data_IF_074845804780
#
_entry.id   IF_074845804780
#
_cell.length_a   1.000
_cell.length_b   1.000
_cell.length_c   1.000
_cell.angle_alpha   90.00
_cell.angle_beta   90.00
_cell.angle_gamma   90.00
#
_symmetry.space_group_name_H-M   'P 1'
#
loop_
_entity.id
_entity.type
_entity.pdbx_description
1 polymer ?
#
# COMPACT_ATOMS: atom_id res chain seq x y z
N UNK A 1 -2.77 -26.32 -3.77
CA UNK A 1 -3.77 -26.02 -2.67
C UNK A 1 -5.16 -25.67 -3.11
N UNK A 2 -5.09 -25.91 -4.38
CA UNK A 2 -6.70 -26.04 -5.24
C UNK A 2 -7.31 -26.75 -4.32
N UNK A 3 -8.89 -26.83 -4.12
CA UNK A 3 -10.13 -27.42 -3.31
C UNK A 3 -11.09 -26.48 -4.02
N UNK A 4 -12.63 -27.47 -3.80
CA UNK A 4 -13.89 -26.53 -4.73
C UNK A 4 -14.50 -25.56 -4.41
N UNK A 5 -13.94 -25.45 -2.40
CA UNK A 5 -14.80 -24.59 -1.92
C UNK A 5 -14.07 -22.96 -2.52
N UNK A 6 -12.57 -23.11 -2.81
CA UNK A 6 -11.88 -22.06 -2.72
C UNK A 6 -11.89 -21.42 -4.49
N UNK A 7 -12.07 -22.80 -5.48
CA UNK A 7 -12.20 -22.43 -7.18
C UNK A 7 -13.44 -22.08 -7.22
N UNK A 8 -14.75 -22.22 -6.21
CA UNK A 8 -15.96 -22.08 -6.24
C UNK A 8 -15.97 -20.15 -5.84
N UNK A 9 -14.98 -19.78 -4.90
CA UNK A 9 -14.87 -18.76 -4.47
C UNK A 9 -14.09 -17.13 -5.43
N UNK A 10 -13.08 -18.29 -6.06
CA UNK A 10 -12.92 -17.69 -7.56
C UNK A 10 -13.70 -17.27 -8.37
N UNK A 11 -15.01 -18.38 -9.11
CA UNK A 11 -15.59 -17.88 -10.09
C UNK A 11 -16.43 -17.34 -9.32
N UNK A 12 -16.82 -17.15 -8.37
CA UNK A 12 -18.23 -16.09 -7.71
C UNK A 12 -17.36 -14.45 -7.16
N UNK A 13 -16.25 -14.57 -7.20
CA UNK A 13 -15.41 -13.35 -6.83
C UNK A 13 -15.68 -13.38 -5.15
N UNK A 14 -15.41 -13.88 -4.08
CA UNK A 14 -16.02 -13.82 -2.73
C UNK A 14 -15.21 -13.05 -2.31
N UNK A 15 -15.15 -11.99 -1.12
CA UNK A 15 -14.57 -12.21 -0.01
C UNK A 15 -14.62 -13.26 0.79
N UNK A 16 -13.71 -13.74 2.22
CA UNK A 16 -13.72 -14.12 3.24
C UNK A 16 -15.49 -13.95 4.35
N UNK A 17 -15.36 -12.98 4.29
CA UNK A 17 -17.11 -12.61 4.71
C UNK A 17 -18.24 -13.48 3.53
N UNK A 18 -18.21 -13.04 2.55
CA UNK A 18 -19.17 -13.68 1.47
C UNK A 18 -19.03 -15.22 1.35
N UNK A 19 -17.69 -15.94 1.93
CA UNK A 19 -17.54 -17.08 1.47
C UNK A 19 -18.23 -18.14 2.64
N UNK A 20 -17.60 -17.48 3.96
CA UNK A 20 -18.15 -17.55 5.31
C UNK A 20 -19.31 -17.37 5.48
N UNK A 21 -20.80 -16.77 4.86
CA UNK A 21 -21.88 -16.16 4.63
C UNK A 21 -22.18 -17.87 4.12
N UNK A 22 -21.86 -17.87 2.81
CA UNK A 22 -22.49 -18.81 1.48
C UNK A 22 -22.23 -20.49 2.17
N UNK A 23 -21.36 -20.75 3.22
CA UNK A 23 -21.49 -22.07 3.96
C UNK A 23 -21.57 -21.92 5.51
N UNK A 24 -22.50 -21.35 6.23
CA UNK A 24 -22.12 -20.67 7.53
C UNK A 24 -20.74 -21.13 8.41
N UNK A 25 -19.68 -20.55 8.01
CA UNK A 25 -18.93 -20.65 8.44
C UNK A 25 -18.58 -20.09 9.73
N UNK A 26 -17.79 -20.19 10.54
CA UNK A 26 -17.52 -20.04 11.89
C UNK A 26 -17.01 -18.18 12.01
N UNK A 27 -17.11 -17.74 13.05
CA UNK A 27 -16.58 -16.18 12.94
C UNK A 27 -14.83 -15.66 13.05
N UNK A 28 -13.94 -15.12 12.57
CA UNK A 28 -13.01 -15.05 12.27
C UNK A 28 -12.28 -14.56 13.69
N UNK A 29 -12.97 -14.39 15.07
CA UNK A 29 -12.30 -14.01 16.31
C UNK A 29 -12.48 -15.58 16.93
N UNK A 30 -13.01 -16.34 16.49
CA UNK A 30 -12.68 -18.12 17.23
C UNK A 30 -12.14 -18.93 16.39
N UNK A 31 -12.33 -18.73 14.94
CA UNK A 31 -11.57 -19.75 13.96
C UNK A 31 -10.53 -19.54 13.08
N UNK A 32 -9.65 -17.69 13.37
CA UNK A 32 -9.17 -17.14 12.38
C UNK A 32 -9.80 -16.81 10.91
N UNK A 33 -9.07 -16.01 10.01
CA UNK A 33 -9.40 -15.28 9.06
C UNK A 33 -9.64 -16.48 8.10
N UNK A 34 -10.90 -16.49 7.38
CA UNK A 34 -11.34 -16.68 6.49
C UNK A 34 -10.76 -16.53 4.93
N UNK A 35 -10.53 -17.99 3.75
CA UNK A 35 -9.58 -17.44 2.93
C UNK A 35 -10.67 -16.80 1.85
N UNK A 36 -10.24 -15.54 1.33
CA UNK A 36 -10.61 -14.29 0.80
C UNK A 36 -9.77 -14.82 -1.07
N UNK A 37 -10.67 -14.51 -1.78
CA UNK A 37 -10.86 -13.98 -3.21
C UNK A 37 -10.79 -12.61 -3.36
N UNK A 38 -11.97 -11.77 -2.72
CA UNK A 38 -11.60 -10.45 -2.82
C UNK A 38 -10.11 -10.10 -2.21
N UNK A 39 -9.36 -9.56 -2.57
CA UNK A 39 -8.38 -8.93 -1.98
C UNK A 39 -7.70 -7.74 -2.46
N UNK A 40 -6.86 -6.58 -1.09
CA UNK A 40 -6.63 -5.34 -2.12
C UNK A 40 -5.23 -5.92 -2.54
N UNK A 41 -4.12 -5.09 -2.57
CA UNK A 41 -2.63 -5.31 -2.92
C UNK A 41 -2.47 -6.34 -3.61
N UNK A 42 -3.08 -6.93 -4.47
CA UNK A 42 -2.97 -8.37 -5.63
C UNK A 42 -2.82 -7.77 -6.86
N UNK A 43 -1.66 -8.51 -7.24
CA UNK A 43 -1.60 -8.24 -8.72
C UNK A 43 -2.09 -9.29 -9.59
N UNK A 44 -2.41 -8.35 -10.73
CA UNK A 44 -2.79 -9.79 -11.89
C UNK A 44 -2.25 -9.68 -13.42
N UNK A 45 -1.69 -10.46 -14.02
CA UNK A 45 -0.98 -10.54 -15.08
C UNK A 45 -1.38 -11.36 -16.23
N UNK A 46 -1.79 -10.95 -17.34
CA UNK A 46 -2.36 -11.20 -18.65
C UNK A 46 -1.24 -12.13 -19.39
N UNK A 47 -1.03 -13.44 -19.65
CA UNK A 47 0.21 -14.06 -20.39
C UNK A 47 -0.40 -14.30 -21.72
N UNK A 48 0.53 -14.02 -22.63
CA UNK A 48 0.11 -14.50 -24.07
C UNK A 48 -0.58 -15.72 -24.47
N UNK A 49 -0.89 -16.69 -23.78
CA UNK A 49 -1.34 -18.03 -23.68
C UNK A 49 -2.99 -17.70 -23.36
N UNK A 50 -3.14 -16.72 -22.95
CA UNK A 50 -4.63 -15.82 -22.16
C UNK A 50 -4.86 -16.75 -20.92
N UNK A 51 -3.12 -17.36 -20.13
CA UNK A 51 -3.88 -17.65 -18.72
C UNK A 51 -4.14 -15.94 -18.00
N UNK A 52 -4.50 -15.91 -16.61
CA UNK A 52 -4.37 -14.91 -16.12
C UNK A 52 -3.93 -15.38 -14.59
N UNK A 53 -2.89 -15.15 -14.28
CA UNK A 53 -1.82 -15.41 -12.83
C UNK A 53 -2.36 -14.05 -12.05
N UNK A 54 -2.47 -14.48 -10.84
CA UNK A 54 -2.67 -13.19 -9.93
C UNK A 54 -2.03 -13.59 -8.88
N UNK A 55 -1.37 -12.87 -7.96
CA UNK A 55 -0.32 -13.00 -6.75
C UNK A 55 -0.64 -12.43 -5.46
N UNK A 56 -0.83 -12.95 -4.32
CA UNK A 56 -0.59 -12.31 -3.11
C UNK A 56 -1.76 -11.43 -3.10
N UNK A 57 -1.60 -10.30 -2.27
CA UNK A 57 -2.69 -9.14 -1.60
C UNK A 57 -2.64 -9.71 -0.11
N UNK A 58 -3.96 -8.49 0.08
CA UNK A 58 -4.21 -8.77 1.91
C UNK A 58 -5.88 -8.59 1.26
N UNK A 59 -6.34 -9.00 2.79
CA UNK A 59 -7.76 -8.69 3.19
C UNK A 59 -8.25 -8.04 4.42
N UNK A 60 -9.20 -7.23 4.45
CA UNK A 60 -9.13 -6.48 5.61
C UNK A 60 -7.76 -5.13 6.22
N UNK A 61 -8.34 -4.42 6.86
CA UNK A 61 -7.31 -3.90 7.84
C UNK A 61 -6.87 -4.58 8.86
N UNK A 62 -5.23 -4.47 9.47
CA UNK A 62 -4.86 -5.04 10.86
C UNK A 62 -5.45 -5.08 12.16
N UNK A 63 -6.40 -4.29 12.20
CA UNK A 63 -7.06 -4.86 13.64
C UNK A 63 -8.75 -5.13 13.44
N UNK A 64 -8.88 -5.79 12.43
CA UNK A 64 -9.96 -7.03 11.43
C UNK A 64 -9.50 -8.39 12.06
N UNK A 65 -10.21 -9.00 12.73
CA UNK A 65 -9.87 -10.60 12.98
C UNK A 65 -9.83 -11.81 11.66
N UNK A 66 -10.34 -11.27 10.46
CA UNK A 66 -10.49 -11.49 9.31
C UNK A 66 -9.24 -10.95 8.16
N UNK A 67 -7.72 -10.46 9.22
CA UNK A 67 -6.86 -9.46 8.65
C UNK A 67 -5.75 -10.95 8.10
N UNK A 68 -5.63 -10.78 7.16
CA UNK A 68 -4.63 -11.71 6.19
C UNK A 68 -4.00 -11.36 4.86
N UNK A 69 -2.61 -11.45 4.74
CA UNK A 69 -1.77 -10.90 3.67
C UNK A 69 -1.58 -12.47 3.49
N UNK A 70 -1.85 -12.75 2.16
CA UNK A 70 -1.65 -13.92 1.42
C UNK A 70 -0.25 -14.06 0.56
N UNK A 71 0.53 -15.18 0.64
CA UNK A 71 1.41 -15.49 -0.62
C UNK A 71 0.80 -16.78 -1.11
N UNK A 72 -0.11 -16.09 -2.10
CA UNK A 72 -0.76 -17.72 -3.16
C UNK A 72 -0.76 -17.26 -4.28
N UNK A 73 -0.68 -18.05 -5.27
CA UNK A 73 -0.77 -17.82 -6.29
C UNK A 73 -2.20 -18.25 -7.05
N UNK A 74 -2.78 -17.56 -8.04
CA UNK A 74 -4.18 -17.91 -8.67
C UNK A 74 -4.01 -17.89 -10.25
N UNK A 75 -4.00 -19.10 -10.73
CA UNK A 75 -3.96 -19.34 -12.15
C UNK A 75 -4.93 -19.47 -12.83
N UNK A 76 -5.76 -18.63 -13.81
CA UNK A 76 -7.14 -19.43 -14.08
C UNK A 76 -6.87 -19.48 -15.59
N UNK A 77 -6.95 -20.59 -16.61
CA UNK A 77 -6.57 -20.63 -17.88
C UNK A 77 -7.77 -19.62 -18.81
N UNK A 78 -7.43 -20.02 -19.91
CA UNK A 78 -8.12 -19.57 -21.03
C UNK A 78 -10.05 -20.33 -20.88
N UNK A 79 -9.67 -21.39 -20.61
CA UNK A 79 -11.19 -21.91 -20.11
C UNK A 79 -11.62 -21.55 -19.02
N UNK A 80 -11.13 -21.04 -18.31
CA UNK A 80 -12.14 -20.73 -16.72
C UNK A 80 -10.87 -21.40 -15.49
N UNK A 81 -10.20 -22.63 -16.15
CA UNK A 81 -9.76 -23.61 -14.94
C UNK A 81 -9.22 -22.82 -14.08
N UNK A 82 -9.16 -23.26 -12.86
CA UNK A 82 -8.41 -22.04 -11.81
C UNK A 82 -7.43 -23.45 -10.83
N UNK A 83 -6.56 -22.66 -10.89
CA UNK A 83 -5.14 -23.75 -10.00
C UNK A 83 -4.72 -22.78 -9.07
N UNK A 84 -4.42 -23.18 -7.69
CA UNK A 84 -4.29 -22.64 -6.78
C UNK A 84 -3.43 -23.04 -6.22
N UNK A 85 -1.84 -22.02 -6.07
CA UNK A 85 -0.50 -22.72 -5.37
C UNK A 85 -0.16 -21.65 -4.18
N UNK A 86 -0.13 -22.33 -2.90
CA UNK A 86 0.22 -21.99 -2.09
C UNK A 86 1.93 -22.24 -1.63
N UNK A 87 2.18 -21.10 -1.31
CA UNK A 87 3.90 -21.71 -0.72
C UNK A 87 4.43 -21.47 0.99
N UNK A 88 5.37 -21.67 1.43
CA UNK A 88 5.54 -21.09 2.49
C UNK A 88 6.07 -19.77 2.59
N UNK A 89 5.96 -19.62 3.83
CA UNK A 89 6.82 -18.07 4.07
C UNK A 89 7.87 -18.01 3.80
N UNK A 90 8.94 -19.14 3.67
CA UNK A 90 10.33 -19.05 2.95
C UNK A 90 10.54 -18.83 1.93
N UNK A 91 9.51 -19.28 1.03
CA UNK A 91 9.75 -19.60 -0.57
C UNK A 91 9.36 -18.16 -1.06
N UNK A 92 7.78 -17.66 -0.57
CA UNK A 92 7.35 -16.54 -1.32
C UNK A 92 6.38 -16.32 0.48
N UNK A 93 6.87 -15.09 1.22
CA UNK A 93 6.65 -14.52 2.31
C UNK A 93 5.24 -13.60 1.98
N UNK A 94 4.03 -13.64 2.85
CA UNK A 94 3.50 -12.79 2.66
C UNK A 94 3.55 -11.18 2.10
N UNK A 95 2.54 -11.61 0.71
CA UNK A 95 3.28 -10.09 -0.09
C UNK A 95 2.23 -9.39 -0.34
N UNK A 96 1.73 -8.20 -0.48
CA UNK A 96 0.49 -6.99 -0.97
C UNK A 96 1.48 -5.70 -1.47
N UNK A 97 0.34 -4.81 -2.05
CA UNK A 97 0.89 -3.54 -2.76
C UNK A 97 2.50 -3.82 -3.42
N UNK A 98 2.38 -4.82 -3.98
CA UNK A 98 3.46 -4.56 -4.64
C UNK A 98 3.35 -4.79 -6.35
N UNK A 99 4.19 -4.14 -6.95
CA UNK A 99 3.95 -4.30 -8.79
C UNK A 99 4.65 -5.98 -8.90
N UNK A 100 3.94 -6.05 -10.21
CA UNK A 100 4.55 -7.17 -11.04
C UNK A 100 4.81 -7.24 -12.36
N UNK A 101 5.39 -7.25 -13.18
CA UNK A 101 5.83 -6.81 -14.35
C UNK A 101 6.39 -8.34 -15.17
N UNK A 102 5.59 -8.74 -16.23
CA UNK A 102 5.89 -9.61 -17.34
C UNK A 102 7.16 -9.48 -18.16
N UNK A 103 7.86 -9.90 -17.97
CA UNK A 103 9.42 -9.89 -18.36
C UNK A 103 9.57 -11.55 -18.99
N UNK A 104 9.35 -11.68 -20.47
CA UNK A 104 9.61 -13.23 -21.19
C UNK A 104 8.38 -14.17 -20.82
N UNK A 105 8.99 -15.27 -19.86
CA UNK A 105 8.17 -16.31 -19.29
C UNK A 105 8.28 -15.93 -17.72
N UNK A 106 8.75 -14.96 -17.25
CA UNK A 106 8.80 -14.41 -15.67
C UNK A 106 8.29 -13.45 -15.26
N UNK A 107 7.36 -13.22 -13.86
CA UNK A 107 7.31 -11.93 -13.13
C UNK A 107 8.16 -11.73 -12.39
N UNK A 108 8.54 -10.40 -12.89
CA UNK A 108 9.10 -9.80 -11.69
C UNK A 108 8.25 -8.90 -10.58
N UNK A 109 8.40 -9.02 -9.41
CA UNK A 109 7.37 -8.69 -8.37
C UNK A 109 8.49 -7.95 -7.65
N UNK A 110 7.80 -6.60 -7.55
CA UNK A 110 8.78 -5.57 -6.71
C UNK A 110 7.98 -5.32 -5.72
N UNK A 111 8.87 -4.96 -4.28
CA UNK A 111 7.98 -4.22 -2.97
C UNK A 111 6.55 -4.84 -2.45
N UNK A 112 6.57 -4.34 -1.60
CA UNK A 112 5.15 -4.52 -0.89
C UNK A 112 5.32 -4.05 0.44
N UNK A 113 4.01 -4.37 1.18
CA UNK A 113 3.68 -3.46 2.37
C UNK A 113 4.57 -4.21 3.41
N UNK A 114 3.67 -5.69 3.20
CA UNK A 114 4.03 -7.21 4.04
C UNK A 114 3.61 -6.99 5.84
N UNK A 115 3.90 -8.07 6.53
CA UNK A 115 3.99 -7.79 7.84
C UNK A 115 5.26 -6.93 8.66
N UNK A 116 4.71 -6.04 9.51
CA UNK A 116 5.86 -5.32 10.30
C UNK A 116 7.57 -5.92 10.68
N UNK A 117 6.98 -7.49 11.00
CA UNK A 117 7.98 -8.54 11.20
C UNK A 117 9.13 -8.93 9.96
N UNK A 118 8.22 -8.89 8.82
CA UNK A 118 9.00 -9.11 7.62
C UNK A 118 9.73 -7.81 6.76
N UNK A 119 9.60 -6.93 7.34
CA UNK A 119 10.41 -5.98 6.57
C UNK A 119 11.70 -5.56 6.82
N UNK A 120 12.44 -5.55 5.91
CA UNK A 120 13.91 -5.13 5.66
C UNK A 120 14.47 -4.11 5.05
N UNK A 121 15.33 -3.48 5.21
CA UNK A 121 15.98 -2.17 4.76
C UNK A 121 15.75 -1.84 3.52
N UNK A 122 15.85 -2.82 2.26
CA UNK A 122 15.49 -2.82 0.92
C UNK A 122 14.52 -3.01 0.72
N UNK A 123 14.02 -2.93 -0.94
CA UNK A 123 13.22 -3.22 -1.41
C UNK A 123 12.87 -5.06 -1.67
N UNK A 124 11.36 -5.44 -1.24
CA UNK A 124 11.13 -6.97 -1.93
C UNK A 124 11.65 -6.89 -3.19
N UNK A 125 12.38 -8.49 -3.63
CA UNK A 125 12.55 -8.45 -5.08
C UNK A 125 12.02 -9.87 -5.07
N UNK A 126 11.06 -10.61 -5.68
CA UNK A 126 10.59 -11.85 -6.09
C UNK A 126 10.55 -12.17 -7.43
N UNK A 127 10.82 -13.29 -8.38
CA UNK A 127 10.92 -13.41 -9.40
C UNK A 127 9.48 -15.27 -9.21
N UNK A 128 8.66 -15.14 -10.45
CA UNK A 128 7.72 -15.90 -10.31
C UNK A 128 8.03 -16.84 -11.86
N UNK A 129 8.04 -18.12 -12.15
CA UNK A 129 8.20 -18.54 -13.32
C UNK A 129 6.61 -18.81 -13.55
N UNK A 130 6.53 -18.78 -14.92
CA UNK A 130 5.09 -18.61 -15.25
C UNK A 130 4.97 -20.00 -16.35
N UNK A 131 5.80 -20.72 -15.96
CA UNK A 131 5.85 -22.99 -16.76
C UNK A 131 5.44 -23.44 -15.40
N UNK A 132 6.16 -23.29 -14.58
CA UNK A 132 6.59 -24.11 -13.18
C UNK A 132 5.79 -23.31 -12.61
N UNK A 133 5.16 -22.03 -11.80
CA UNK A 133 4.86 -21.38 -10.84
C UNK A 133 5.66 -21.11 -9.53
N UNK A 134 7.22 -21.60 -9.97
CA UNK A 134 8.21 -21.99 -8.95
C UNK A 134 8.48 -20.18 -8.62
N UNK A 135 8.31 -19.82 -7.16
CA UNK A 135 9.11 -18.80 -6.84
C UNK A 135 10.05 -19.09 -6.29
N UNK A 136 11.05 -17.67 -7.12
CA UNK A 136 12.36 -17.35 -6.13
C UNK A 136 13.09 -15.95 -5.81
N UNK A 137 13.88 -15.59 -4.68
CA UNK A 137 14.14 -14.49 -4.83
C UNK A 137 15.15 -13.91 -6.47
N UNK A 138 14.87 -12.93 -6.79
CA UNK A 138 15.42 -11.97 -7.65
C UNK A 138 16.70 -11.15 -7.01
N UNK A 139 17.97 -11.97 -7.72
CA UNK A 139 19.27 -10.86 -6.81
C UNK A 139 19.70 -9.98 -7.34
N UNK A 140 19.82 -8.43 -6.67
CA UNK A 140 20.03 -7.22 -6.79
C UNK A 140 21.44 -7.35 -6.21
N UNK A 141 21.81 -5.79 -6.74
CA UNK A 141 22.91 -4.91 -6.34
C UNK A 141 22.84 -3.45 -6.86
N UNK A 142 23.64 -2.77 -6.48
CA UNK A 142 23.47 -1.07 -6.27
C UNK A 142 23.11 -0.65 -5.37
N UNK A 143 22.38 0.86 -5.98
CA UNK A 143 21.19 1.68 -4.98
C UNK A 143 20.41 1.16 -4.99
N UNK A 144 19.61 0.27 -4.27
CA UNK A 144 18.21 -0.02 -4.05
C UNK A 144 17.06 1.01 -3.06
N UNK A 145 16.11 0.76 -4.06
CA UNK A 145 15.21 1.46 -2.94
C UNK A 145 14.68 0.85 -1.48
N UNK A 146 14.56 1.93 -0.71
CA UNK A 146 13.98 1.38 0.77
C UNK A 146 12.59 0.60 0.67
N UNK A 147 12.68 -0.09 1.88
CA UNK A 147 11.23 -0.69 1.53
C UNK A 147 9.81 -0.11 1.13
N UNK A 148 9.58 -0.36 -0.35
CA UNK A 148 8.39 0.51 -1.29
C UNK A 148 7.34 -0.51 -1.33
N UNK A 149 5.81 0.35 -1.10
CA UNK A 149 4.72 -0.01 -1.66
C UNK A 149 3.96 0.71 -1.96
N UNK A 150 3.10 0.21 -2.53
CA UNK A 150 2.01 1.41 -3.76
C UNK A 150 2.06 1.71 -4.82
N UNK A 151 3.53 1.87 -5.41
CA UNK A 151 4.68 2.34 -5.98
C UNK A 151 4.10 2.19 -7.47
N UNK A 152 4.15 2.62 -8.47
CA UNK A 152 4.36 2.06 -9.94
C UNK A 152 5.59 1.68 -10.27
N UNK A 153 5.63 0.67 -11.17
CA UNK A 153 6.47 -0.03 -11.60
C UNK A 153 6.32 -0.03 -13.51
N UNK A 154 7.29 0.20 -14.54
CA UNK A 154 6.70 -0.03 -15.43
C UNK A 154 8.50 -0.23 -16.07
N UNK A 155 8.09 -1.64 -17.40
CA UNK A 155 8.90 -2.08 -17.94
C UNK A 155 9.52 -0.98 -19.49
N UNK A 156 10.45 -0.60 -19.12
CA UNK A 156 11.64 0.88 -20.03
C UNK A 156 12.66 0.30 -20.74
N UNK A 157 13.14 0.75 -21.97
CA UNK A 157 14.37 0.14 -22.91
C UNK A 157 14.13 -1.28 -23.37
N UNK A 158 12.91 -0.93 -24.11
CA UNK A 158 12.41 -2.27 -24.89
C UNK A 158 12.15 -3.57 -23.98
N UNK A 159 12.00 -3.27 -22.55
CA UNK A 159 12.23 -4.68 -21.34
C UNK A 159 13.40 -4.85 -20.92
N UNK A 160 14.38 -4.30 -21.03
CA UNK A 160 15.86 -4.39 -20.65
C UNK A 160 15.75 -3.82 -19.00
N UNK A 161 14.84 -2.62 -18.41
CA UNK A 161 14.94 -2.32 -17.20
C UNK A 161 13.60 -2.09 -16.54
N UNK A 162 13.56 -1.95 -15.35
CA UNK A 162 11.89 -1.57 -14.63
C UNK A 162 12.49 0.24 -14.21
N UNK A 163 11.37 0.86 -14.51
CA UNK A 163 11.55 2.09 -13.93
C UNK A 163 10.31 1.86 -12.58
N UNK A 164 10.88 2.29 -11.56
CA UNK A 164 9.70 2.71 -10.02
C UNK A 164 10.03 3.86 -9.70
N UNK A 165 8.63 4.38 -9.41
CA UNK A 165 8.12 5.56 -9.36
C UNK A 165 6.84 5.61 -7.81
N UNK A 166 7.22 6.78 -7.07
CA UNK A 166 5.99 7.02 -6.18
C UNK A 166 5.95 5.94 -5.41
N UNK A 167 5.13 6.26 -4.59
CA UNK A 167 4.77 5.03 -3.32
C UNK A 167 4.91 5.34 -2.23
N UNK A 168 4.81 4.71 -1.74
CA UNK A 168 4.87 4.54 -0.04
C UNK A 168 6.30 4.08 0.50
N UNK A 169 7.32 4.20 1.70
CA UNK A 169 8.30 3.96 2.24
C UNK A 169 7.88 3.83 3.77
N UNK A 170 8.50 2.14 4.10
CA UNK A 170 8.58 2.16 5.30
C UNK A 170 9.80 1.91 5.78
N UNK A 171 10.24 1.82 7.32
CA UNK A 171 11.95 0.38 7.44
C UNK A 171 12.04 1.82 8.57
N UNK A 172 12.96 1.16 9.25
CA UNK A 172 13.62 1.62 10.81
C UNK A 172 14.10 3.04 10.40
N UNK A 173 14.53 3.49 9.68
CA UNK A 173 15.17 5.08 9.16
C UNK A 173 14.11 5.43 9.09
N UNK A 174 12.72 5.11 9.24
CA UNK A 174 11.36 6.46 9.37
C UNK A 174 10.42 6.13 10.22
N UNK A 175 10.62 7.05 11.01
CA UNK A 175 9.33 7.33 12.22
C UNK A 175 8.09 7.09 12.00
N UNK A 176 7.63 6.88 10.75
CA UNK A 176 6.38 7.03 10.05
C UNK A 176 6.38 6.74 8.41
N UNK A 177 5.85 5.79 8.16
CA UNK A 177 5.81 5.75 6.29
C UNK A 177 5.60 7.13 6.05
N UNK A 178 6.75 7.58 4.72
CA UNK A 178 6.80 8.74 3.97
C UNK A 178 6.60 8.33 2.49
N UNK A 179 6.38 9.48 2.44
CA UNK A 179 6.31 9.08 0.12
C UNK A 179 7.52 8.72 -0.63
N UNK A 180 7.83 7.91 -1.27
CA UNK A 180 8.99 7.86 -1.92
C UNK A 180 8.83 8.98 -2.78
N UNK A 181 9.74 10.11 -2.69
CA UNK A 181 10.00 10.97 -3.68
C UNK A 181 10.87 11.14 -4.88
N UNK A 182 12.02 9.60 -4.79
CA UNK A 182 13.38 9.35 -6.11
C UNK A 182 12.45 8.62 -6.93
N UNK A 183 13.17 8.07 -8.05
CA UNK A 183 12.73 7.58 -9.36
C UNK A 183 14.08 6.44 -9.20
N UNK A 184 13.67 5.30 -9.14
CA UNK A 184 14.88 4.27 -9.45
C UNK A 184 14.66 3.27 -10.77
N UNK A 185 15.70 3.18 -11.31
CA UNK A 185 15.19 1.98 -11.88
C UNK A 185 16.55 0.72 -11.95
N UNK A 186 15.92 -0.21 -12.24
CA UNK A 186 16.38 -2.02 -12.36
C UNK A 186 16.86 -2.31 -13.81
N UNK A 187 18.02 -2.38 -13.72
CA UNK A 187 18.44 -2.80 -15.08
C UNK A 187 18.56 -4.58 -15.09
N UNK A 188 17.74 -4.72 -15.91
CA UNK A 188 17.44 -6.23 -15.67
C UNK A 188 18.33 -7.21 -16.47
N UNK A 189 19.51 -6.97 -17.21
CA UNK A 189 20.58 -7.91 -17.80
C UNK A 189 21.46 -8.41 -16.54
N UNK A 190 21.71 -7.63 -15.52
CA UNK A 190 22.25 -7.23 -14.46
C UNK A 190 21.61 -6.86 -12.79
N UNK A 191 20.75 -7.32 -13.53
CA UNK A 191 20.21 -6.80 -11.56
C UNK A 191 20.56 -5.86 -10.96
N UNK A 192 21.38 -4.93 -11.23
CA UNK A 192 21.75 -3.45 -10.84
C UNK A 192 20.99 -2.66 -10.70
N UNK A 193 20.42 -2.04 -9.33
CA UNK A 193 19.54 -0.91 -9.02
C UNK A 193 20.53 0.55 -9.09
N UNK A 194 20.04 1.73 -9.60
CA UNK A 194 20.40 2.82 -9.81
C UNK A 194 19.60 3.78 -9.29
N UNK A 195 19.77 5.31 -8.29
CA UNK A 195 18.53 5.97 -7.77
C UNK A 195 18.83 7.32 -9.19
N UNK A 196 17.85 7.13 -10.20
CA UNK A 196 18.03 8.21 -11.03
C UNK A 196 17.83 9.40 -10.19
N UNK A 197 16.74 10.11 -9.30
CA UNK A 197 16.68 10.86 -8.85
C UNK A 197 17.80 11.31 -7.20
N UNK A 198 17.75 12.90 -6.85
CA UNK A 198 18.07 12.78 -5.15
C UNK A 198 17.41 14.04 -5.34
N UNK A 199 15.95 13.70 -4.54
CA UNK A 199 15.32 15.63 -4.55
C UNK A 199 15.76 15.42 -2.59
N UNK A 200 16.65 16.65 -2.74
CA UNK A 200 17.08 17.20 -1.08
C UNK A 200 15.94 17.97 -0.64
N UNK A 201 14.41 17.74 -0.66
CA UNK A 201 13.58 18.35 0.09
C UNK A 201 13.28 17.84 1.57
N UNK A 202 12.71 18.97 2.36
CA UNK A 202 12.70 18.39 3.72
C UNK A 202 11.69 17.96 4.07
N UNK A 203 11.53 17.08 4.74
CA UNK A 203 10.21 16.54 5.31
C UNK A 203 9.77 16.87 6.65
N UNK A 204 8.52 16.77 6.46
CA UNK A 204 7.94 16.41 8.12
C UNK A 204 6.93 15.64 8.32
N UNK A 205 7.20 15.25 9.53
CA UNK A 205 5.88 14.17 9.56
C UNK A 205 5.32 14.40 11.16
N UNK A 206 4.21 14.59 10.84
CA UNK A 206 3.41 14.55 12.44
C UNK A 206 3.07 13.67 12.99
N UNK A 207 3.85 13.16 13.97
CA UNK A 207 3.76 11.86 15.03
C UNK A 207 3.21 12.95 16.21
N UNK A 208 2.78 11.53 17.12
CA UNK A 208 2.06 11.98 18.35
C UNK A 208 3.07 11.20 18.89
N UNK A 209 3.24 11.78 20.13
CA UNK A 209 4.78 11.73 21.44
C UNK A 209 4.18 10.12 21.71
N UNK A 210 2.72 9.52 21.78
CA UNK A 210 2.38 8.16 22.05
C UNK A 210 2.76 6.90 21.34
N UNK A 211 3.04 7.54 20.26
CA UNK A 211 2.80 6.72 18.87
C UNK A 211 1.69 6.36 18.24
N UNK A 212 0.28 6.30 18.80
CA UNK A 212 -1.01 6.65 18.90
C UNK A 212 -1.38 7.39 17.30
N UNK A 213 -2.50 6.60 16.64
CA UNK A 213 -3.30 7.39 15.63
C UNK A 213 -2.93 8.81 16.04
N UNK A 214 -3.21 9.44 14.99
CA UNK A 214 -4.11 11.53 15.14
C UNK A 214 -5.10 11.02 15.31
N UNK A 215 -6.03 11.84 15.96
CA UNK A 215 -6.85 12.10 15.89
C UNK A 215 -7.55 13.49 15.01
N UNK A 216 -6.99 13.10 14.23
CA UNK A 216 -7.54 14.02 13.36
C UNK A 216 -9.31 13.84 12.63
N UNK A 217 -9.56 12.65 12.77
CA UNK A 217 -11.24 12.33 12.47
C UNK A 217 -12.13 13.14 13.49
N UNK A 218 -11.48 13.70 14.86
CA UNK A 218 -12.10 14.44 15.74
C UNK A 218 -12.29 15.84 15.55
N UNK A 219 -11.12 15.85 14.72
CA UNK A 219 -10.90 17.39 14.55
C UNK A 219 -11.83 17.82 13.41
N UNK A 220 -11.98 17.05 12.05
CA UNK A 220 -13.06 17.16 10.95
C UNK A 220 -14.08 16.71 11.51
N UNK A 221 -14.41 16.03 12.85
CA UNK A 221 -15.39 16.86 13.11
C UNK A 221 -16.19 17.93 14.06
N UNK A 222 -14.52 18.00 14.56
CA UNK A 222 -14.98 19.45 15.94
C UNK A 222 -15.00 20.48 14.96
N UNK A 223 -14.15 20.59 13.96
CA UNK A 223 -14.30 21.85 12.54
C UNK A 223 -15.76 21.84 11.63
N UNK A 224 -16.88 20.51 11.63
CA UNK A 224 -17.92 20.79 11.32
C UNK A 224 -18.99 20.84 12.25
N UNK A 225 -19.02 20.55 13.83
CA UNK A 225 -19.65 20.96 14.66
C UNK A 225 -19.56 22.49 14.89
N UNK A 226 -18.06 23.20 14.68
CA UNK A 226 -17.78 24.18 14.68
C UNK A 226 -18.83 25.40 13.93
N UNK A 227 -18.34 24.33 12.42
CA UNK A 227 -19.29 25.31 11.40
C UNK A 227 -20.72 25.22 11.72
N UNK A 228 -21.19 24.26 11.93
CA UNK A 228 -22.97 24.23 12.42
C UNK A 228 -23.29 24.85 13.41
N UNK A 229 -22.27 25.03 14.31
CA UNK A 229 -22.69 26.32 15.64
C UNK A 229 -22.52 27.31 15.21
N UNK A 230 -21.59 27.95 14.46
CA UNK A 230 -21.79 29.02 13.46
C UNK A 230 -22.74 29.49 13.02
N UNK A 231 -23.08 28.43 11.68
CA UNK A 231 -24.12 28.72 11.24
C UNK A 231 -25.46 28.80 11.66
N UNK A 232 -26.13 28.32 12.65
CA UNK A 232 -27.17 28.07 13.95
C UNK A 232 -26.75 29.54 14.54
N UNK A 233 -25.35 29.78 14.81
CA UNK A 233 -25.75 31.48 15.21
C UNK A 233 -26.21 32.29 14.25
N UNK A 234 -25.84 32.25 13.14
CA UNK A 234 -25.98 33.13 12.06
C UNK A 234 -27.74 33.37 11.74
N UNK A 235 -28.37 31.94 11.98
CA UNK A 235 -29.68 31.73 11.44
C UNK A 235 -30.66 31.69 12.82
N UNK A 236 -30.44 32.85 13.87
CA UNK A 236 -30.76 33.28 15.00
C UNK A 236 -30.68 34.82 14.70
N UNK A 237 -30.02 35.10 14.05
CA UNK A 237 -29.72 36.53 14.28
C UNK A 237 -30.43 37.11 12.46
N UNK A 238 -31.57 37.36 12.32
CA UNK A 238 -32.66 38.18 11.32
C UNK A 238 -32.18 39.54 12.45
N UNK A 239 -32.29 40.75 11.22
CA UNK A 239 -31.55 41.81 11.39
C UNK A 239 -33.04 42.72 12.06
N UNK A 240 -33.01 43.02 13.26
CA UNK A 240 -33.33 44.27 14.02
C UNK A 240 -32.08 45.87 13.36
N UNK A 241 -32.34 46.62 12.88
CA UNK A 241 -32.17 47.49 12.66
C UNK A 241 -30.88 48.13 13.87
N UNK A 242 -29.71 48.36 13.66
CA UNK A 242 -29.05 49.44 13.99
C UNK A 242 -27.72 49.70 13.36
N UNK A 243 -27.19 50.90 12.44
CA UNK A 243 -26.28 50.68 12.35
C UNK A 243 -25.52 51.90 13.40
N UNK A 244 -24.16 50.92 13.29
CA UNK A 244 -22.97 51.68 13.91
C UNK A 244 -21.95 52.07 12.82
N UNK A 245 -20.87 52.61 12.33
CA UNK A 245 -19.95 53.19 12.42
C UNK A 245 -18.92 52.39 12.87
N UNK A 246 -17.79 52.51 12.77
CA UNK A 246 -16.45 53.11 12.77
C UNK A 246 -15.29 51.63 12.40
N UNK A 247 -14.22 52.26 12.35
CA UNK A 247 -13.17 52.01 10.96
C UNK A 247 -12.60 51.64 10.44
N UNK A 248 -11.52 51.41 9.57
CA UNK A 248 -10.77 50.44 8.98
C UNK A 248 -9.23 50.20 9.62
N UNK A 249 -8.27 48.87 9.26
CA UNK A 249 -7.24 49.36 9.67
C UNK A 249 -6.28 48.49 10.56
N UNK A 250 -5.83 47.72 10.01
CA UNK A 250 -4.79 46.43 10.14
C UNK A 250 -4.40 45.50 11.71
N UNK A 251 -3.92 44.38 10.55
CA UNK A 251 -3.40 43.49 11.58
C UNK A 251 -1.93 43.08 11.24
N UNK A 252 -1.73 43.15 12.42
CA UNK A 252 0.33 43.09 12.70
C UNK A 252 0.45 41.76 12.48
N UNK A 253 1.30 41.30 11.85
CA UNK A 253 2.01 39.47 11.86
C UNK A 253 2.79 39.53 12.71
N UNK A 254 3.08 38.93 13.33
CA UNK A 254 4.38 38.61 13.94
C UNK A 254 4.62 37.10 13.90
N UNK A 255 5.69 36.84 12.63
CA UNK A 255 6.84 35.87 12.83
C UNK A 255 7.59 35.92 13.86
N UNK A 256 7.94 35.25 14.80
CA UNK A 256 9.43 35.25 15.90
C UNK A 256 10.13 34.13 15.26
N UNK A 257 10.86 34.17 14.13
CA UNK A 257 11.98 33.24 14.01
C UNK A 257 12.88 33.51 15.29
N UNK A 258 13.55 32.76 15.55
CA UNK A 258 14.10 32.44 16.65
C UNK A 258 15.68 31.40 16.50
N UNK A 259 16.38 31.44 15.84
CA UNK A 259 18.20 30.35 15.64
C UNK A 259 19.12 31.69 14.92
N UNK A 260 20.45 31.42 15.57
CA UNK A 260 20.80 31.30 16.28
C UNK A 260 21.71 32.02 17.44
N UNK A 261 22.69 31.72 18.02
CA UNK A 261 24.04 32.41 18.33
C UNK A 261 24.86 31.59 19.22
N UNK A 262 26.49 31.41 18.87
CA UNK A 262 27.24 30.66 18.72
C UNK A 262 28.19 30.84 20.36
N UNK A 263 29.23 29.57 20.67
CA UNK A 263 30.08 29.62 21.68
C UNK A 263 30.16 30.85 23.19
N UNK A 264 30.44 29.95 23.78
CA UNK A 264 31.61 29.66 24.67
C UNK A 264 32.09 28.23 25.20
#
# INVERSE_FOLDING_TARGET
MTNPVWTWAVEHRLTAYGLNKAFGGPHSKDAGPCWSFGRYGRTETLLPDGRLIRIGGEYEDWYDPDFYIYNNVIVTDAAGRTEIFGYSDRVFPPTDFHTANLVDDRIIMIGNLSYWFARAEKVQMLMLDTTSYGISRFDTSGEAPPWVFKHSSELVENGRAILVRGGLICGPQWPVTVENIDDWRLDLDTGRWERLTRRPWRRFAFVRADGMPNHLHWLGRLLKDRARAEARTRAVFEPSAFAISVPTRDWICSKRCTRPTYLT
#
